data_IF_661480901678
#
_entry.id   IF_661480901678
#
_cell.length_a   1.000
_cell.length_b   1.000
_cell.length_c   1.000
_cell.angle_alpha   90.00
_cell.angle_beta   90.00
_cell.angle_gamma   90.00
#
_symmetry.space_group_name_H-M   'P 1'
#
loop_
_entity.id
_entity.type
_entity.pdbx_description
1 polymer ?
#
# COMPACT_ATOMS: atom_id res chain seq x y z
N UNK A 1 -32.35 -35.05 16.52
CA UNK A 1 -31.15 -35.77 16.33
C UNK A 1 -30.67 -34.55 15.41
N UNK A 2 -30.05 -33.76 16.70
CA UNK A 2 -28.73 -32.72 16.52
C UNK A 2 -27.55 -33.42 16.47
N UNK A 3 -26.76 -33.60 15.86
CA UNK A 3 -25.10 -33.53 16.26
C UNK A 3 -24.36 -34.55 15.00
N UNK A 4 -24.24 -34.43 14.15
CA UNK A 4 -23.58 -34.85 13.13
C UNK A 4 -23.02 -33.67 12.01
N UNK A 5 -23.46 -32.40 11.75
CA UNK A 5 -23.20 -31.29 10.75
C UNK A 5 -21.66 -30.73 11.40
N UNK A 6 -21.09 -30.54 12.65
CA UNK A 6 -19.86 -29.83 12.95
C UNK A 6 -18.26 -30.57 13.12
N UNK A 7 -19.07 -32.17 12.66
CA UNK A 7 -17.81 -33.12 12.40
C UNK A 7 -17.49 -33.26 11.61
N UNK A 8 -18.01 -32.88 10.32
CA UNK A 8 -17.92 -33.20 8.91
C UNK A 8 -16.64 -31.91 8.25
N UNK A 9 -17.52 -30.87 9.26
CA UNK A 9 -16.35 -29.58 8.59
C UNK A 9 -14.75 -29.79 8.88
N UNK A 10 -14.63 -30.13 10.37
CA UNK A 10 -13.33 -30.43 10.97
C UNK A 10 -13.04 -31.52 10.08
N UNK A 11 -13.01 -32.01 9.88
CA UNK A 11 -12.36 -33.62 8.65
C UNK A 11 -12.45 -32.88 7.59
N UNK A 12 -13.09 -32.65 7.02
CA UNK A 12 -12.87 -32.19 5.35
C UNK A 12 -11.53 -31.47 5.42
N UNK A 13 -11.71 -30.11 6.47
CA UNK A 13 -10.28 -28.87 6.45
C UNK A 13 -9.39 -29.97 7.23
N UNK A 14 -8.63 -30.90 7.98
CA UNK A 14 -8.05 -31.88 8.08
C UNK A 14 -7.51 -32.84 7.00
N UNK A 15 -8.34 -33.04 5.82
CA UNK A 15 -7.62 -33.53 4.79
C UNK A 15 -7.03 -32.89 3.64
N UNK A 16 -7.04 -31.44 3.95
CA UNK A 16 -6.42 -30.63 3.23
C UNK A 16 -4.50 -30.31 3.48
N UNK A 17 -4.92 -31.05 4.74
CA UNK A 17 -3.37 -30.55 5.50
C UNK A 17 -2.16 -31.57 5.21
N UNK A 18 -2.66 -32.53 4.28
CA UNK A 18 -1.94 -33.70 4.35
C UNK A 18 -1.28 -34.19 3.00
N UNK A 19 -1.12 -33.14 2.27
CA UNK A 19 -0.92 -32.87 0.69
C UNK A 19 0.85 -32.69 0.82
N UNK A 20 1.77 -33.52 1.12
CA UNK A 20 2.76 -32.91 0.97
C UNK A 20 3.42 -31.62 -0.27
N UNK A 21 4.42 -30.87 0.45
CA UNK A 21 4.78 -29.58 -0.17
C UNK A 21 5.28 -30.13 -1.03
N UNK A 22 4.09 -29.60 -2.20
CA UNK A 22 4.67 -29.11 -3.79
C UNK A 22 5.56 -28.20 -3.87
N UNK A 23 6.57 -29.36 -4.49
CA UNK A 23 7.97 -28.30 -4.67
C UNK A 23 7.66 -26.59 -5.61
N UNK A 24 7.98 -25.73 -5.32
CA UNK A 24 7.74 -24.39 -5.56
C UNK A 24 7.10 -23.86 -7.29
N UNK A 25 7.54 -24.91 -7.63
CA UNK A 25 7.67 -24.86 -9.58
C UNK A 25 6.47 -25.52 -9.75
N UNK A 26 5.71 -25.91 -9.16
CA UNK A 26 4.72 -26.71 -10.30
C UNK A 26 3.17 -26.35 -10.19
N UNK A 27 2.95 -25.14 -10.85
CA UNK A 27 2.26 -24.24 -10.97
C UNK A 27 0.95 -24.74 -11.37
N UNK A 28 0.81 -25.81 -11.98
CA UNK A 28 -0.51 -26.50 -12.18
C UNK A 28 -1.21 -27.38 -11.13
N UNK A 29 -0.10 -27.82 -10.03
CA UNK A 29 -0.94 -28.74 -9.18
C UNK A 29 -1.57 -27.37 -8.09
N UNK A 30 -0.71 -26.04 -8.19
CA UNK A 30 -0.94 -24.82 -7.33
C UNK A 30 -2.32 -24.70 -7.71
N UNK A 31 -2.50 -24.00 -9.08
CA UNK A 31 -3.73 -23.71 -9.77
C UNK A 31 -4.97 -24.68 -9.65
N UNK A 32 -5.13 -25.71 -9.60
CA UNK A 32 -5.70 -26.96 -9.18
C UNK A 32 -6.19 -26.98 -7.64
N UNK A 33 -5.49 -26.64 -7.15
CA UNK A 33 -5.78 -27.02 -5.28
C UNK A 33 -6.30 -25.31 -5.31
N UNK A 34 -6.43 -24.18 -5.68
CA UNK A 34 -7.15 -23.00 -5.46
C UNK A 34 -8.50 -22.93 -6.28
N UNK A 35 -8.33 -23.92 -7.56
CA UNK A 35 -9.92 -24.12 -7.98
C UNK A 35 -10.83 -25.01 -6.88
N UNK A 36 -10.03 -25.85 -7.06
CA UNK A 36 -11.00 -26.72 -5.69
C UNK A 36 -11.11 -25.94 -4.40
N UNK A 37 -10.43 -24.82 -3.79
CA UNK A 37 -10.91 -24.37 -2.81
C UNK A 37 -11.89 -23.20 -2.95
N UNK A 38 -11.95 -22.46 -4.25
CA UNK A 38 -13.09 -21.67 -4.82
C UNK A 38 -14.34 -22.92 -4.82
N UNK A 39 -13.94 -24.00 -5.50
CA UNK A 39 -15.00 -24.85 -5.57
C UNK A 39 -16.03 -25.18 -4.25
N UNK A 40 -14.92 -25.59 -3.32
CA UNK A 40 -15.71 -25.64 -1.97
C UNK A 40 -16.19 -24.47 -1.11
N UNK A 41 -15.64 -23.10 -1.48
CA UNK A 41 -16.11 -22.32 -1.04
C UNK A 41 -17.33 -21.85 -1.40
N UNK A 42 -18.02 -21.91 -3.00
CA UNK A 42 -19.17 -21.77 -3.52
C UNK A 42 -20.18 -22.75 -2.92
N UNK A 43 -19.44 -24.17 -2.46
CA UNK A 43 -20.50 -25.04 -1.74
C UNK A 43 -21.07 -24.46 -0.36
N UNK A 44 -20.40 -23.62 0.46
CA UNK A 44 -20.29 -23.09 1.81
C UNK A 44 -21.17 -22.27 2.66
N UNK A 45 -21.34 -21.50 1.69
CA UNK A 45 -22.61 -20.40 1.96
C UNK A 45 -21.53 -19.08 2.78
N UNK A 46 -20.04 -19.07 2.69
CA UNK A 46 -19.19 -17.92 3.38
C UNK A 46 -18.87 -17.50 1.98
N UNK A 47 -19.02 -16.19 1.73
CA UNK A 47 -19.23 -15.24 0.51
C UNK A 47 -17.48 -14.75 1.29
N UNK A 48 -16.89 -15.65 0.64
CA UNK A 48 -15.20 -14.52 0.27
C UNK A 48 -15.27 -13.72 -0.37
N UNK A 49 -15.33 -12.23 0.47
CA UNK A 49 -15.08 -10.97 -0.23
C UNK A 49 -13.94 -10.54 -0.84
N UNK A 50 -13.03 -11.33 -0.90
CA UNK A 50 -11.83 -10.85 -1.38
C UNK A 50 -10.50 -11.97 -0.52
N UNK A 51 -9.24 -12.80 -2.22
CA UNK A 51 -8.34 -13.52 -2.17
C UNK A 51 -7.07 -12.60 -2.52
N UNK A 52 -6.39 -12.33 -1.63
CA UNK A 52 -5.17 -12.10 -2.55
C UNK A 52 -3.99 -13.09 -2.34
N UNK A 53 -3.51 -13.60 -2.98
CA UNK A 53 -2.67 -14.85 -3.31
C UNK A 53 -1.33 -13.80 -3.32
N UNK A 54 0.19 -14.61 -2.72
CA UNK A 54 1.26 -14.03 -2.64
C UNK A 54 1.38 -12.14 -2.55
N UNK A 55 1.11 -11.77 -1.89
CA UNK A 55 1.15 -10.49 -1.27
C UNK A 55 2.57 -10.30 -0.29
N UNK A 56 3.43 -9.44 -1.43
CA UNK A 56 4.77 -8.85 -0.30
C UNK A 56 4.50 -8.48 1.23
N UNK A 57 4.91 -9.55 1.73
CA UNK A 57 4.70 -9.15 3.25
C UNK A 57 5.28 -8.02 4.06
N UNK A 58 6.49 -7.44 3.56
CA UNK A 58 7.53 -6.38 3.69
C UNK A 58 7.00 -5.11 3.18
N UNK A 59 6.18 -5.09 2.27
CA UNK A 59 5.68 -3.71 1.37
C UNK A 59 4.45 -3.53 2.34
N UNK A 60 3.47 -4.68 2.31
CA UNK A 60 2.26 -4.37 3.58
C UNK A 60 2.59 -4.02 4.82
N UNK A 61 3.28 -4.26 5.39
CA UNK A 61 3.90 -4.11 6.77
C UNK A 61 4.51 -2.37 6.42
N UNK A 62 5.27 -2.36 5.75
CA UNK A 62 5.68 -0.41 5.53
C UNK A 62 4.72 -0.15 5.40
N UNK A 63 3.51 0.19 4.05
CA UNK A 63 2.45 1.13 3.69
C UNK A 63 1.78 0.83 5.20
N UNK A 64 1.34 -0.27 6.00
CA UNK A 64 0.35 -0.06 7.12
C UNK A 64 1.32 0.82 8.51
N UNK A 65 2.54 0.56 8.50
CA UNK A 65 3.52 1.18 9.41
C UNK A 65 3.22 2.56 8.70
N UNK A 66 3.50 3.03 7.69
CA UNK A 66 3.55 4.85 7.15
C UNK A 66 2.28 5.30 7.22
N UNK A 67 0.84 4.50 6.96
CA UNK A 67 0.08 4.84 7.09
C UNK A 67 -0.53 5.49 8.77
N UNK A 68 -0.10 4.90 9.57
CA UNK A 68 -0.09 4.83 10.99
C UNK A 68 0.34 6.71 11.38
N UNK A 69 1.41 6.70 11.04
CA UNK A 69 2.00 7.58 11.54
C UNK A 69 1.04 9.02 10.57
N UNK A 70 0.15 9.10 10.00
CA UNK A 70 -0.81 10.07 9.67
C UNK A 70 -2.02 9.86 10.29
N UNK A 71 -2.83 8.71 10.66
CA UNK A 71 -3.55 8.46 11.33
C UNK A 71 -3.98 6.70 11.70
N UNK A 72 -4.44 6.17 12.61
CA UNK A 72 -4.66 5.44 13.03
C UNK A 72 -5.72 4.02 12.19
N UNK A 73 -6.98 5.33 11.49
CA UNK A 73 -8.01 4.60 10.85
C UNK A 73 -7.64 4.48 9.33
N UNK A 74 -8.18 3.16 8.41
CA UNK A 74 -7.87 3.57 7.45
C UNK A 74 -9.12 2.90 6.66
N UNK A 75 -9.30 3.05 5.29
CA UNK A 75 -10.62 2.31 4.54
C UNK A 75 -9.40 1.10 4.26
N UNK A 76 -9.68 -0.25 4.30
CA UNK A 76 -9.48 -0.83 2.93
C UNK A 76 -10.46 -1.37 2.01
N UNK A 77 -9.77 -1.89 1.22
CA UNK A 77 -10.77 -2.26 -0.07
C UNK A 77 -10.16 -2.55 -1.29
N UNK A 78 -11.10 -3.99 -2.10
CA UNK A 78 -10.12 -4.38 -3.15
C UNK A 78 -11.29 -3.30 -4.83
N UNK A 79 -10.16 -3.35 -5.36
CA UNK A 79 -10.11 -2.92 -6.64
C UNK A 79 -9.46 -4.23 -7.82
N UNK A 80 -10.14 -4.84 -8.69
CA UNK A 80 -9.85 -5.14 -9.65
C UNK A 80 -8.39 -6.30 -9.20
N UNK A 81 -7.19 -6.39 -9.30
CA UNK A 81 -6.10 -7.13 -8.75
C UNK A 81 -5.54 -6.57 -7.89
N UNK A 82 -6.08 -5.27 -7.27
CA UNK A 82 -5.37 -4.18 -6.11
C UNK A 82 -5.91 -4.56 -4.76
N UNK A 83 -5.07 -4.70 -3.15
CA UNK A 83 -5.81 -4.76 -1.81
C UNK A 83 -5.38 -3.01 -2.04
N UNK A 84 -5.80 -2.40 -1.68
CA UNK A 84 -6.10 -0.55 -1.48
C UNK A 84 -6.22 -0.61 -0.26
N UNK A 85 -5.28 0.25 0.33
CA UNK A 85 -5.87 1.03 2.02
C UNK A 85 -5.23 2.61 1.25
N UNK A 86 -6.17 2.74 1.86
CA UNK A 86 -6.71 4.45 1.57
C UNK A 86 -6.88 5.71 3.46
N UNK A 87 -6.20 6.21 3.56
CA UNK A 87 -6.33 6.99 4.50
C UNK A 87 -6.19 8.40 3.95
N UNK A 88 -6.14 9.19 5.31
CA UNK A 88 -5.97 11.02 5.76
C UNK A 88 -5.27 11.21 6.64
N UNK A 89 -4.38 12.11 6.89
CA UNK A 89 -3.96 12.66 8.23
C UNK A 89 -4.90 13.31 8.60
N UNK A 90 -4.84 13.37 10.01
CA UNK A 90 -5.65 14.00 11.06
C UNK A 90 -5.94 15.53 10.82
N UNK A 91 -5.45 16.31 9.81
CA UNK A 91 -5.48 17.23 9.31
C UNK A 91 -5.95 17.50 7.90
N UNK A 92 -6.34 16.02 7.42
CA UNK A 92 -6.90 16.13 6.00
C UNK A 92 -6.55 16.98 5.04
N UNK A 93 -4.84 17.43 4.85
CA UNK A 93 -3.87 17.84 4.67
C UNK A 93 -3.41 16.70 3.34
N UNK A 94 -3.30 15.81 3.85
CA UNK A 94 -2.56 14.36 2.88
C UNK A 94 -3.04 13.09 3.11
N UNK A 95 -3.49 13.02 1.48
CA UNK A 95 -4.65 11.93 1.24
C UNK A 95 -2.86 10.43 0.89
N UNK A 96 -3.16 9.79 1.43
CA UNK A 96 -2.52 8.33 1.26
C UNK A 96 -3.28 6.87 0.44
N UNK A 97 -3.12 7.02 -0.70
CA UNK A 97 -3.34 5.42 -1.28
C UNK A 97 -1.94 4.27 -1.50
N UNK A 98 -2.48 3.37 -0.98
CA UNK A 98 -1.35 1.92 -1.33
C UNK A 98 -1.78 1.26 -1.97
N UNK A 99 -1.84 0.98 -3.34
CA UNK A 99 -2.39 -0.49 -4.53
C UNK A 99 -1.38 -1.24 -4.09
N UNK A 100 -1.80 -2.59 -3.59
CA UNK A 100 -0.99 -3.90 -3.75
C UNK A 100 -1.57 -4.74 -4.49
N UNK A 101 -0.74 -5.17 -5.31
CA UNK A 101 -0.99 -6.05 -6.60
C UNK A 101 -0.57 -7.34 -6.05
N UNK A 102 -1.00 -8.45 -5.59
CA UNK A 102 -0.68 -9.81 -5.57
C UNK A 102 0.12 -10.38 -6.76
N UNK A 103 1.12 -10.85 -6.57
CA UNK A 103 2.18 -11.40 -7.15
C UNK A 103 1.42 -11.89 -8.59
N UNK A 104 0.72 -12.96 -8.36
CA UNK A 104 -0.37 -13.10 -9.46
C UNK A 104 -1.57 -13.24 -9.56
N UNK A 105 -1.92 -12.68 -10.38
CA UNK A 105 -3.36 -11.94 -10.70
C UNK A 105 -4.60 -12.99 -10.75
N UNK A 106 -4.06 -14.13 -11.23
CA UNK A 106 -4.67 -15.58 -11.72
C UNK A 106 -5.66 -15.86 -10.45
N UNK A 107 -4.98 -16.04 -9.19
CA UNK A 107 -5.77 -16.53 -8.12
C UNK A 107 -6.40 -15.47 -7.21
N UNK A 108 -6.75 -14.24 -7.76
CA UNK A 108 -7.51 -12.97 -7.40
C UNK A 108 -8.94 -13.40 -7.43
N UNK A 109 -9.39 -13.02 -6.16
CA UNK A 109 -10.89 -13.08 -6.08
C UNK A 109 -11.18 -11.62 -5.40
N UNK A 110 -12.08 -10.63 -6.27
CA UNK A 110 -12.46 -9.51 -5.91
C UNK A 110 -13.89 -9.04 -5.48
N UNK A 111 -14.57 -9.09 -4.60
CA UNK A 111 -16.18 -8.80 -4.83
C UNK A 111 -16.17 -7.46 -4.07
N UNK A 112 -15.14 -6.49 -4.20
CA UNK A 112 -15.22 -5.01 -4.07
C UNK A 112 -15.85 -4.66 -2.88
N UNK A 113 -15.18 -5.28 -1.92
CA UNK A 113 -15.36 -5.39 -0.52
C UNK A 113 -14.51 -3.51 -0.24
N UNK A 114 -15.21 -2.87 0.81
CA UNK A 114 -14.99 -1.48 1.72
C UNK A 114 -14.98 -1.93 2.76
N UNK A 115 -14.48 -1.29 3.62
CA UNK A 115 -14.05 -1.73 5.37
C UNK A 115 -13.03 -0.86 5.90
N UNK A 116 -13.76 0.55 6.77
CA UNK A 116 -13.00 1.17 7.39
C UNK A 116 -12.53 0.01 8.55
N UNK A 117 -10.94 0.45 9.34
CA UNK A 117 -10.50 -0.98 9.74
C UNK A 117 -9.67 -0.16 10.96
N UNK A 118 -9.07 -0.40 12.19
CA UNK A 118 -8.04 0.70 12.91
C UNK A 118 -6.62 -0.45 11.99
N UNK A 119 -5.43 0.54 11.92
CA UNK A 119 -4.23 0.17 11.03
C UNK A 119 -3.61 -0.74 12.21
N UNK A 120 -3.97 -0.97 13.84
CA UNK A 120 -2.97 -1.68 14.84
C UNK A 120 -3.66 -3.03 14.44
N UNK A 121 -4.91 -3.39 14.38
CA UNK A 121 -5.64 -4.57 14.27
C UNK A 121 -5.35 -5.35 13.12
N UNK A 122 -5.22 -4.70 11.92
CA UNK A 122 -4.72 -5.32 10.36
C UNK A 122 -3.15 -5.47 10.84
N UNK A 123 -2.22 -4.72 11.40
CA UNK A 123 -0.93 -5.01 11.50
C UNK A 123 -0.69 -6.16 12.88
N UNK A 124 -1.19 -6.56 13.18
CA UNK A 124 -1.69 -7.94 14.14
C UNK A 124 -1.11 -8.84 13.16
N UNK A 125 -2.40 -8.83 12.09
CA UNK A 125 -2.07 -10.20 11.23
C UNK A 125 -0.93 -10.22 10.34
N UNK A 126 -0.19 -9.03 10.68
CA UNK A 126 1.72 -8.93 9.81
C UNK A 126 1.99 -9.27 11.02
N UNK A 127 2.13 -9.87 11.79
CA UNK A 127 3.51 -10.24 12.84
C UNK A 127 5.12 -10.36 12.62
N UNK A 128 5.93 -9.97 13.32
CA UNK A 128 7.63 -9.95 13.37
C UNK A 128 7.78 -11.34 12.17
N UNK A 129 7.54 -12.73 13.23
CA UNK A 129 7.28 -13.88 12.71
C UNK A 129 7.12 -14.36 11.31
N UNK A 130 6.37 -13.15 10.88
CA UNK A 130 5.75 -13.59 9.05
C UNK A 130 6.83 -12.89 8.39
N UNK A 131 7.63 -12.09 8.68
CA UNK A 131 8.70 -11.21 8.14
C UNK A 131 9.62 -12.08 7.39
N UNK A 132 10.11 -12.85 7.53
CA UNK A 132 10.63 -14.07 6.87
C UNK A 132 10.04 -14.50 6.13
N UNK A 133 8.54 -14.87 6.24
CA UNK A 133 7.97 -15.27 4.77
C UNK A 133 7.81 -14.11 3.33
N UNK A 134 8.25 -14.42 2.49
CA UNK A 134 8.70 -13.06 1.06
C UNK A 134 6.99 -12.99 0.96
N UNK A 135 6.46 -13.63 1.25
CA UNK A 135 4.90 -13.53 0.57
C UNK A 135 4.08 -14.33 1.51
N UNK A 136 2.51 -13.43 1.67
CA UNK A 136 1.84 -14.18 2.33
C UNK A 136 -0.15 -14.49 1.40
N UNK A 137 -0.47 -15.07 1.79
CA UNK A 137 -1.83 -15.06 1.28
C UNK A 137 -3.11 -14.41 2.14
N UNK A 138 -3.95 -13.75 1.62
CA UNK A 138 -4.83 -12.80 2.35
C UNK A 138 -6.33 -13.04 1.73
N UNK A 139 -6.99 -13.49 2.74
CA UNK A 139 -8.43 -13.76 2.88
C UNK A 139 -9.19 -13.00 3.55
N UNK A 140 -10.18 -12.32 2.89
CA UNK A 140 -11.40 -11.26 3.24
C UNK A 140 -12.73 -11.97 2.96
N UNK A 141 -13.28 -12.45 4.28
CA UNK A 141 -14.70 -13.15 4.56
C UNK A 141 -15.55 -12.08 4.70
N UNK A 142 -16.70 -12.14 3.99
CA UNK A 142 -17.66 -11.04 4.83
C UNK A 142 -18.82 -11.92 5.53
N UNK A 143 -19.47 -11.86 6.84
CA UNK A 143 -20.16 -12.23 7.68
C UNK A 143 -21.83 -11.85 7.32
N UNK A 144 -22.39 -12.72 6.93
CA UNK A 144 -24.13 -12.16 6.97
C UNK A 144 -24.67 -11.69 5.46
N UNK A 145 -25.60 -11.26 5.77
CA UNK A 145 -26.49 -11.10 4.26
C UNK A 145 -25.97 -10.13 3.76
N UNK A 146 -24.54 -9.43 3.99
CA UNK A 146 -24.50 -8.09 2.88
C UNK A 146 -24.62 -6.50 3.47
N UNK A 147 -25.45 -6.55 4.50
CA UNK A 147 -25.50 -5.33 5.63
C UNK A 147 -24.45 -4.37 5.60
N UNK A 148 -24.78 -3.23 5.50
CA UNK A 148 -23.51 -2.03 5.38
C UNK A 148 -22.78 -2.45 6.89
N UNK A 149 -23.18 -3.30 7.64
CA UNK A 149 -22.67 -3.08 8.88
C UNK A 149 -22.53 -4.50 9.00
N UNK A 150 -22.01 -5.35 8.12
CA UNK A 150 -21.76 -6.77 7.79
C UNK A 150 -20.22 -6.50 8.78
N UNK A 151 -19.38 -7.11 9.70
CA UNK A 151 -18.29 -7.51 10.31
C UNK A 151 -17.82 -8.32 8.74
N UNK A 152 -16.28 -8.44 8.92
CA UNK A 152 -15.25 -9.10 8.13
C UNK A 152 -14.50 -9.73 9.26
N UNK A 153 -14.01 -10.94 8.77
CA UNK A 153 -12.97 -11.55 9.22
C UNK A 153 -12.06 -11.31 8.37
N UNK A 154 -10.76 -11.34 8.27
CA UNK A 154 -9.79 -11.16 7.58
C UNK A 154 -9.06 -12.36 8.04
N UNK A 155 -7.94 -13.35 7.36
CA UNK A 155 -7.08 -14.32 7.61
C UNK A 155 -5.82 -13.77 6.73
N UNK A 156 -4.21 -14.18 7.20
CA UNK A 156 -3.61 -14.00 6.65
C UNK A 156 -2.59 -15.46 7.01
N UNK A 157 -2.11 -16.08 5.94
CA UNK A 157 -1.73 -16.98 6.24
C UNK A 157 -0.49 -17.11 5.11
N UNK A 158 1.12 -17.47 5.81
CA UNK A 158 1.91 -17.91 5.01
C UNK A 158 2.37 -19.11 5.12
N UNK A 159 3.25 -19.65 3.97
CA UNK A 159 3.67 -20.77 4.27
C UNK A 159 5.73 -20.94 4.64
N UNK A 160 5.74 -21.66 6.06
CA UNK A 160 7.28 -21.31 6.58
C UNK A 160 8.13 -22.63 6.81
N UNK A 161 9.43 -22.48 6.68
CA UNK A 161 10.31 -23.88 6.80
C UNK A 161 9.55 -24.91 7.82
N UNK A 162 8.80 -23.82 9.00
CA UNK A 162 8.09 -25.18 9.90
C UNK A 162 7.39 -25.31 10.14
N UNK A 163 6.30 -24.75 8.87
CA UNK A 163 4.74 -25.39 8.51
C UNK A 163 4.04 -24.10 8.09
N UNK A 164 2.63 -24.22 8.23
CA UNK A 164 1.77 -22.92 8.19
C UNK A 164 1.85 -21.65 9.24
N UNK A 165 2.03 -20.48 9.18
CA UNK A 165 1.81 -19.49 9.89
C UNK A 165 -0.02 -18.83 9.36
N UNK A 166 -0.69 -18.79 10.92
CA UNK A 166 -1.96 -18.32 10.16
C UNK A 166 -2.38 -17.19 11.22
N UNK A 167 -2.48 -16.14 11.00
CA UNK A 167 -3.02 -15.22 11.80
C UNK A 167 -4.40 -14.72 10.83
N UNK A 168 -5.88 -14.51 12.42
CA UNK A 168 -6.61 -14.60 12.18
C UNK A 168 -7.29 -13.19 12.47
N UNK A 169 -8.00 -12.30 12.21
CA UNK A 169 -8.71 -11.31 13.43
C UNK A 169 -10.04 -11.08 12.87
N UNK A 170 -10.75 -10.97 13.48
CA UNK A 170 -12.30 -10.28 13.24
C UNK A 170 -12.12 -8.55 13.17
N UNK A 171 -12.22 -8.17 12.07
CA UNK A 171 -12.32 -6.30 11.93
C UNK A 171 -13.86 -6.13 11.90
N UNK A 172 -14.06 -5.14 12.90
CA UNK A 172 -15.18 -4.47 13.35
C UNK A 172 -15.23 -3.57 12.31
N UNK A 173 -16.17 -2.90 11.38
CA UNK A 173 -16.20 -1.83 10.53
C UNK A 173 -16.16 -1.21 10.96
N UNK A 174 -15.22 -0.09 10.93
CA UNK A 174 -15.19 1.83 11.68
C UNK A 174 -15.99 2.35 10.31
N UNK A 175 -17.37 2.74 10.56
CA UNK A 175 -18.26 3.40 9.67
C UNK A 175 -17.23 4.38 8.79
N UNK A 176 -17.52 4.09 7.24
CA UNK A 176 -16.59 4.23 6.35
C UNK A 176 -17.24 5.52 5.82
N UNK A 177 -16.74 6.66 7.32
CA UNK A 177 -17.05 8.12 7.16
C UNK A 177 -15.71 9.19 6.24
N UNK A 178 -14.65 8.34 6.30
CA UNK A 178 -13.63 8.89 4.73
C UNK A 178 -14.45 9.28 3.75
N UNK A 179 -14.61 10.47 3.48
CA UNK A 179 -15.27 10.88 2.48
C UNK A 179 -14.35 10.40 1.58
N UNK A 180 -14.53 9.99 0.36
CA UNK A 180 -13.96 9.06 -0.46
C UNK A 180 -12.96 10.25 -1.25
N UNK A 181 -11.60 10.47 -1.81
CA UNK A 181 -10.91 11.66 -2.25
C UNK A 181 -10.89 11.67 -3.63
N UNK A 182 -11.55 12.29 -4.23
CA UNK A 182 -11.58 12.30 -5.95
C UNK A 182 -10.27 12.63 -5.51
N UNK A 183 -9.26 11.33 -6.41
CA UNK A 183 -7.62 11.76 -6.99
C UNK A 183 -8.07 12.85 -8.40
N UNK A 184 -7.48 13.48 -8.17
CA UNK A 184 -7.00 13.99 -9.10
C UNK A 184 -6.97 13.39 -10.94
N UNK A 185 -7.73 13.78 -11.56
CA UNK A 185 -7.86 12.83 -12.95
C UNK A 185 -6.06 12.57 -12.65
N UNK A 186 -5.98 11.27 -13.83
CA UNK A 186 -4.42 11.56 -14.43
C UNK A 186 -4.03 12.12 -15.54
N UNK A 187 -5.26 13.02 -15.98
CA UNK A 187 -5.05 13.93 -16.99
C UNK A 187 -4.92 15.30 -16.62
N UNK A 188 -4.70 15.79 -15.21
CA UNK A 188 -3.47 16.72 -14.78
C UNK A 188 -2.27 16.95 -15.30
N UNK A 189 -1.69 17.64 -16.21
CA UNK A 189 -0.41 17.78 -16.90
C UNK A 189 0.25 18.48 -16.23
N UNK A 190 1.05 17.30 -15.26
CA UNK A 190 1.92 18.18 -14.63
C UNK A 190 3.27 18.62 -15.15
N UNK A 191 3.28 19.89 -15.12
CA UNK A 191 4.15 20.98 -15.37
C UNK A 191 5.50 20.75 -14.68
N UNK A 192 5.77 19.61 -13.88
CA UNK A 192 6.98 19.03 -13.40
C UNK A 192 7.06 17.78 -12.87
N UNK A 193 7.83 16.98 -13.44
CA UNK A 193 8.01 15.52 -12.70
C UNK A 193 9.59 15.54 -12.85
N UNK A 194 9.76 14.52 -11.31
CA UNK A 194 11.12 14.49 -10.93
C UNK A 194 11.37 13.10 -10.43
N UNK A 195 11.67 12.44 -10.97
CA UNK A 195 12.30 10.90 -10.67
C UNK A 195 14.07 10.75 -10.13
N UNK A 196 13.98 10.23 -9.25
CA UNK A 196 15.24 10.03 -8.09
C UNK A 196 15.04 8.56 -7.30
N UNK A 197 15.73 8.28 -7.29
CA UNK A 197 16.32 7.20 -6.05
C UNK A 197 15.47 7.67 -4.91
N UNK A 198 14.37 6.35 -3.97
CA UNK A 198 14.13 6.94 -2.97
C UNK A 198 14.78 6.85 -1.87
N UNK A 199 16.42 6.75 -1.91
CA UNK A 199 17.12 6.92 -1.05
C UNK A 199 17.96 8.47 -1.11
N UNK A 200 17.58 8.78 -2.14
CA UNK A 200 18.21 9.86 -2.34
C UNK A 200 17.47 10.94 -2.06
N UNK A 201 16.04 10.39 -2.18
CA UNK A 201 14.75 11.85 -1.84
C UNK A 201 14.86 11.63 0.05
N UNK A 202 14.76 10.65 0.89
CA UNK A 202 14.99 10.42 2.10
C UNK A 202 15.92 11.13 3.08
N UNK A 203 17.26 11.26 1.67
CA UNK A 203 18.44 12.11 2.50
C UNK A 203 18.36 13.85 2.38
N UNK A 204 17.89 14.22 1.47
CA UNK A 204 17.17 15.14 1.29
C UNK A 204 15.67 15.52 2.11
N UNK A 205 14.81 15.14 2.06
CA UNK A 205 13.93 15.39 3.21
C UNK A 205 14.43 15.49 4.43
N UNK A 206 15.67 14.32 5.12
CA UNK A 206 15.97 14.93 6.19
C UNK A 206 16.82 16.00 6.07
N UNK A 207 17.34 16.26 5.31
CA UNK A 207 18.49 17.26 5.46
C UNK A 207 17.06 18.53 5.91
N UNK A 208 15.81 18.85 4.88
CA UNK A 208 15.17 19.64 4.73
C UNK A 208 14.77 19.74 6.14
N UNK A 209 13.73 18.87 7.32
CA UNK A 209 13.37 18.51 8.09
C UNK A 209 14.31 18.57 9.46
N UNK A 210 15.54 18.84 9.04
CA UNK A 210 17.12 19.16 10.15
C UNK A 210 16.58 20.99 10.10
N UNK A 211 16.29 21.52 8.69
CA UNK A 211 16.90 22.48 8.75
C UNK A 211 15.62 23.52 8.83
N UNK A 212 14.44 23.06 8.97
CA UNK A 212 13.49 24.15 8.74
C UNK A 212 12.06 23.38 8.80
N UNK A 213 10.85 23.97 9.17
CA UNK A 213 9.62 23.19 9.95
C UNK A 213 9.01 22.91 8.19
N UNK A 214 9.43 24.09 7.62
CA UNK A 214 8.44 24.30 6.14
C UNK A 214 9.78 24.17 5.30
N UNK A 215 9.24 24.19 4.29
CA UNK A 215 9.78 24.04 2.64
C UNK A 215 8.68 24.37 1.40
N UNK A 216 9.52 25.39 0.86
CA UNK A 216 8.88 26.09 -0.46
C UNK A 216 9.50 25.11 -1.77
N UNK A 217 8.11 24.53 -2.43
CA UNK A 217 9.36 23.91 -3.74
C UNK A 217 8.12 25.45 -5.13
N UNK A 218 9.24 25.35 -5.88
CA UNK A 218 8.93 26.09 -7.15
C UNK A 218 9.85 25.28 -8.27
N UNK A 219 8.99 25.35 -9.29
CA UNK A 219 9.85 24.68 -10.57
C UNK A 219 9.90 25.61 -12.02
N UNK A 220 10.86 25.61 -12.36
CA UNK A 220 10.91 26.61 -13.48
C UNK A 220 11.27 25.51 -14.66
N UNK A 221 11.39 25.89 -16.24
CA UNK A 221 11.85 25.20 -17.38
C UNK A 221 13.32 24.42 -17.21
N UNK A 222 14.53 24.47 -16.08
CA UNK A 222 15.77 24.58 -16.24
C UNK A 222 15.72 23.36 -14.99
N UNK A 223 14.97 23.87 -13.64
CA UNK A 223 15.11 23.32 -12.35
C UNK A 223 14.14 22.94 -11.51
N UNK A 224 13.93 22.32 -10.78
CA UNK A 224 13.04 22.17 -9.30
C UNK A 224 13.72 22.98 -8.31
N UNK A 225 13.54 23.76 -7.69
CA UNK A 225 14.26 24.39 -6.61
C UNK A 225 13.43 24.35 -5.04
N UNK A 226 14.32 23.91 -4.11
CA UNK A 226 13.74 23.68 -2.72
C UNK A 226 14.20 24.62 -2.24
N UNK A 227 13.62 25.34 -1.20
CA UNK A 227 14.34 26.60 -0.33
C UNK A 227 13.46 25.90 0.99
N UNK A 228 14.24 26.05 2.26
CA UNK A 228 13.87 26.26 3.66
C UNK A 228 14.76 27.41 4.44
N UNK A 229 13.74 27.80 4.59
CA UNK A 229 13.90 29.25 5.69
C UNK A 229 13.66 29.28 6.93
N UNK A 230 15.05 29.39 7.88
CA UNK A 230 14.40 29.34 9.20
C UNK A 230 15.03 30.56 9.83
N UNK A 231 15.17 31.13 11.04
CA UNK A 231 15.87 31.94 11.97
C UNK A 231 17.52 32.20 11.23
N UNK A 232 17.61 31.01 10.70
CA UNK A 232 19.86 31.05 10.57
C UNK A 232 20.03 31.52 9.35
N UNK A 233 19.00 31.76 8.51
CA UNK A 233 18.80 31.88 7.18
C UNK A 233 17.93 30.98 5.95
N UNK A 234 18.29 31.37 4.72
CA UNK A 234 17.34 30.65 3.90
C UNK A 234 18.68 29.93 3.22
N UNK A 235 18.60 28.49 2.69
CA UNK A 235 19.32 27.59 2.32
C UNK A 235 18.07 27.30 1.12
N UNK A 236 18.39 26.55 -0.20
CA UNK A 236 18.04 26.58 -1.52
C UNK A 236 19.20 25.19 -1.94
N UNK A 237 17.78 24.16 -2.55
CA UNK A 237 18.42 22.48 -3.26
C UNK A 237 17.96 22.86 -4.57
N UNK A 238 18.86 23.04 -6.19
CA UNK A 238 18.45 23.44 -6.95
C UNK A 238 18.89 21.51 -7.77
N UNK A 239 17.58 20.87 -8.42
CA UNK A 239 17.29 19.69 -8.50
C UNK A 239 17.05 19.67 -10.22
N UNK A 240 18.17 18.86 -10.67
CA UNK A 240 18.52 19.34 -11.93
C UNK A 240 18.49 17.84 -12.90
N UNK A 241 18.44 17.54 -13.61
CA UNK A 241 18.39 16.26 -14.80
C UNK A 241 19.84 15.74 -14.20
N UNK A 242 20.20 14.54 -13.99
CA UNK A 242 21.57 14.06 -13.40
C UNK A 242 21.76 13.25 -13.92
N UNK A 243 22.48 12.18 -14.80
CA UNK A 243 22.47 10.76 -15.10
C UNK A 243 23.67 10.04 -13.88
N UNK A 244 24.32 10.74 -13.53
CA UNK A 244 25.37 10.94 -12.40
C UNK A 244 24.97 10.52 -10.89
N UNK A 245 23.47 11.21 -11.08
CA UNK A 245 23.10 10.78 -9.82
C UNK A 245 21.35 9.64 -9.92
N UNK A 246 21.25 9.34 -10.82
CA UNK A 246 20.12 8.36 -11.55
C UNK A 246 19.10 9.59 -11.41
N UNK A 247 18.99 10.39 -11.64
CA UNK A 247 18.16 12.01 -11.34
C UNK A 247 17.07 12.18 -12.66
N UNK A 248 15.91 11.48 -13.28
CA UNK A 248 15.27 12.36 -14.56
C UNK A 248 14.26 13.22 -14.52
N UNK A 249 14.49 14.72 -14.36
CA UNK A 249 13.94 15.52 -14.53
C UNK A 249 13.07 15.88 -16.04
N UNK A 250 11.43 15.44 -15.83
CA UNK A 250 10.95 16.16 -16.88
C UNK A 250 10.27 17.71 -16.51
N UNK A 251 11.03 18.64 -16.87
CA UNK A 251 10.26 20.06 -16.76
C UNK A 251 9.54 20.56 -18.04
N UNK A 252 8.44 20.41 -18.22
CA UNK A 252 7.30 21.15 -18.93
C UNK A 252 6.81 22.50 -19.11
N UNK A 253 6.56 23.09 -17.70
CA UNK A 253 6.42 24.03 -17.42
C UNK A 253 6.53 24.54 -16.27
N UNK A 254 6.07 25.79 -16.04
CA UNK A 254 6.31 26.65 -14.57
C UNK A 254 5.41 26.21 -13.26
N UNK A 255 5.80 25.98 -11.80
CA UNK A 255 5.22 25.66 -10.85
C UNK A 255 5.66 27.06 -9.78
N UNK A 256 4.56 28.00 -9.08
CA UNK A 256 5.54 28.91 -8.46
C UNK A 256 5.08 28.32 -6.95
N UNK A 257 5.70 28.97 -6.41
CA UNK A 257 6.62 28.47 -4.93
C UNK A 257 5.39 27.99 -4.17
N UNK A 258 5.71 27.06 -3.20
CA UNK A 258 4.30 26.26 -2.57
C UNK A 258 4.89 25.63 -1.53
N UNK A 259 4.35 26.17 -0.44
CA UNK A 259 5.14 25.29 1.16
C UNK A 259 4.26 24.18 1.77
N UNK A 260 5.08 23.46 1.71
CA UNK A 260 5.09 21.86 2.80
C UNK A 260 5.47 21.61 3.92
N UNK A 261 5.10 21.15 4.58
CA UNK A 261 5.56 20.81 6.31
C UNK A 261 6.43 20.03 6.32
N UNK A 262 7.90 20.15 6.53
CA UNK A 262 9.37 19.70 6.26
C UNK A 262 8.80 17.75 6.96
N UNK A 263 8.28 18.22 7.78
CA UNK A 263 8.32 16.64 9.05
C UNK A 263 7.36 15.71 8.23
N UNK A 264 6.09 16.08 7.48
CA UNK A 264 4.97 15.38 6.91
C UNK A 264 5.58 14.43 5.79
N UNK A 265 6.29 15.88 5.36
CA UNK A 265 6.54 14.94 3.75
C UNK A 265 7.69 13.96 4.34
N UNK A 266 8.80 14.12 4.94
CA UNK A 266 9.41 13.30 5.76
C UNK A 266 8.95 12.27 6.19
N UNK A 267 7.81 12.11 7.03
CA UNK A 267 7.11 10.58 7.07
C UNK A 267 6.70 9.88 5.88
N UNK A 268 6.76 10.28 5.01
CA UNK A 268 6.35 9.95 3.49
C UNK A 268 7.65 8.75 3.05
N UNK A 269 8.80 9.11 3.26
CA UNK A 269 9.93 8.71 2.96
C UNK A 269 9.97 7.17 3.85
N UNK A 270 9.64 6.66 4.97
CA UNK A 270 9.44 5.68 5.35
C UNK A 270 9.27 4.25 4.19
N UNK A 271 8.61 4.28 3.10
CA UNK A 271 8.31 3.25 2.42
C UNK A 271 9.68 3.02 1.51
N UNK A 272 10.86 4.10 1.69
CA UNK A 272 11.76 3.67 1.23
C UNK A 272 12.66 2.48 0.72
N UNK A 273 12.45 1.74 2.18
CA UNK A 273 13.25 0.33 2.06
C UNK A 273 12.36 -0.65 1.65
N UNK A 274 11.20 -0.70 0.80
CA UNK A 274 10.04 -1.28 0.04
C UNK A 274 9.53 -0.35 -1.25
N UNK A 275 11.04 0.24 -1.43
CA UNK A 275 10.81 1.38 -2.84
C UNK A 275 12.25 1.13 -3.68
N UNK A 276 12.20 1.42 -5.06
CA UNK A 276 13.40 1.84 -5.50
C UNK A 276 13.53 3.17 -5.87
N UNK A 277 12.87 4.07 -6.73
CA UNK A 277 12.76 5.05 -7.01
C UNK A 277 11.35 5.88 -6.70
N UNK A 278 11.50 7.41 -6.13
CA UNK A 278 10.27 8.50 -6.54
C UNK A 278 10.07 9.46 -6.98
N UNK A 279 9.12 9.27 -7.65
CA UNK A 279 8.68 10.12 -8.86
C UNK A 279 7.62 10.97 -7.88
N UNK A 280 8.16 12.51 -8.10
CA UNK A 280 7.50 13.60 -7.46
C UNK A 280 7.24 14.44 -8.54
N UNK A 281 5.77 14.91 -8.85
CA UNK A 281 5.00 15.66 -9.31
C UNK A 281 4.11 16.79 -8.64
N UNK A 282 4.45 17.82 -9.72
CA UNK A 282 3.43 18.89 -9.40
C UNK A 282 2.91 19.84 -10.61
N UNK A 283 1.42 19.80 -10.36
CA UNK A 283 0.86 20.82 -11.72
C UNK A 283 0.76 22.29 -11.12
N UNK A 284 0.78 23.28 -11.75
CA UNK A 284 0.45 24.49 -11.03
C UNK A 284 -0.33 24.76 -9.85
N UNK A 285 -1.39 24.35 -10.18
CA UNK A 285 -2.25 24.10 -9.13
C UNK A 285 -2.87 22.59 -9.03
N UNK A 286 -3.43 22.54 -7.43
CA UNK A 286 -3.72 21.27 -6.92
C UNK A 286 -2.40 20.29 -6.29
N UNK A 287 -2.37 19.07 -5.92
CA UNK A 287 -1.36 18.40 -4.37
C UNK A 287 -0.01 18.47 -5.47
N UNK A 288 0.89 18.59 -4.19
CA UNK A 288 2.29 17.37 -4.41
C UNK A 288 1.56 16.21 -4.05
N UNK A 289 2.49 15.32 -5.71
CA UNK A 289 2.07 14.13 -5.85
C UNK A 289 3.22 13.40 -5.61
N UNK A 290 3.52 13.07 -4.17
CA UNK A 290 5.01 11.81 -4.19
C UNK A 290 4.38 10.34 -4.61
N UNK A 291 4.96 9.78 -5.85
CA UNK A 291 4.78 8.34 -6.29
C UNK A 291 6.05 7.20 -5.96
N UNK A 292 5.28 6.41 -4.71
CA UNK A 292 6.86 5.40 -5.01
C UNK A 292 6.29 3.84 -5.59
N UNK A 293 7.14 3.38 -6.74
CA UNK A 293 6.86 2.10 -7.29
C UNK A 293 7.60 1.40 -6.32
N UNK A 294 6.99 0.77 -5.45
CA UNK A 294 7.16 -0.82 -4.79
C UNK A 294 8.48 -1.76 -5.49
N UNK A 295 9.43 -2.24 -5.05
CA UNK A 295 10.04 -2.92 -5.79
C UNK A 295 9.71 -4.09 -6.44
N UNK A 296 10.39 -4.28 -7.06
CA UNK A 296 9.91 -5.81 -8.54
C UNK A 296 10.73 -6.56 -7.44
N UNK A 297 10.31 -7.86 -7.54
CA UNK A 297 11.00 -8.96 -6.22
C UNK A 297 12.08 -9.30 -7.72
N UNK A 298 13.00 -9.69 -6.71
CA UNK A 298 14.39 -10.47 -6.96
C UNK A 298 14.62 -11.00 -8.75
N UNK A 299 13.46 -11.59 -8.32
CA UNK A 299 13.34 -12.97 -10.03
C UNK A 299 13.24 -11.87 -11.15
N UNK A 300 12.66 -10.71 -10.73
CA UNK A 300 12.41 -9.94 -12.37
C UNK A 300 10.97 -10.22 -13.35
N UNK A 301 10.59 -11.40 -13.09
CA UNK A 301 9.66 -12.20 -13.92
C UNK A 301 8.08 -11.55 -13.62
N UNK A 302 7.59 -10.37 -12.64
CA UNK A 302 6.58 -10.19 -12.54
C UNK A 302 6.17 -9.06 -12.29
N UNK A 303 5.18 -8.14 -13.60
CA UNK A 303 4.85 -6.60 -12.90
C UNK A 303 4.24 -6.56 -11.84
N UNK A 304 5.05 -6.28 -10.58
CA UNK A 304 3.79 -5.94 -9.70
C UNK A 304 4.37 -4.43 -9.72
N UNK A 305 2.51 -4.04 -10.00
CA UNK A 305 2.67 -2.60 -10.44
C UNK A 305 2.18 -1.83 -8.91
N UNK A 306 2.55 -2.89 -8.08
CA UNK A 306 2.59 -1.99 -6.19
C UNK A 306 2.95 -0.55 -6.10
N UNK A 307 2.50 0.58 -5.48
CA UNK A 307 2.57 1.91 -5.53
C UNK A 307 2.21 2.06 -4.18
N UNK A 308 2.84 3.66 -4.01
CA UNK A 308 2.09 3.83 -2.79
C UNK A 308 2.04 5.34 -3.00
N UNK A 309 1.31 6.39 -2.99
CA UNK A 309 1.14 7.63 -3.80
C UNK A 309 0.26 8.82 -2.20
N UNK A 310 1.51 9.50 -2.45
CA UNK A 310 0.55 10.87 -1.13
C UNK A 310 0.55 11.79 -2.12
N UNK A 311 -0.77 12.46 -2.02
CA UNK A 311 -0.84 13.54 -2.56
C UNK A 311 -0.98 14.58 -0.87
N UNK A 312 -0.64 15.83 -1.32
CA UNK A 312 0.01 16.69 -0.39
C UNK A 312 -0.74 18.21 -0.35
N UNK A 313 -1.57 18.72 0.20
CA UNK A 313 -1.55 19.69 -0.46
C UNK A 313 -0.61 20.79 0.37
N UNK A 314 -0.91 22.34 -0.42
CA UNK A 314 0.29 23.07 0.04
C UNK A 314 -0.06 24.20 1.10
N UNK A 315 0.05 24.18 2.10
CA UNK A 315 0.51 24.93 3.53
C UNK A 315 -0.19 26.14 3.07
N UNK A 316 -1.43 26.48 2.56
CA UNK A 316 -1.85 27.87 2.72
C UNK A 316 -1.09 28.87 3.58
N UNK A 317 -0.44 30.29 2.76
CA UNK A 317 -0.22 31.29 3.41
C UNK A 317 -0.71 32.12 4.46
#
# INVERSE_FOLDING_TARGET
>A
MAGLKGSVIVTTLLVLTFIDPVTPDDMSARSDLLTLMKTIMDNMDLKTAALFADLDVLAVDRVLMTAKDFNTEAILRCEEDAFIVETKDVHESIFIQAALKARYSDVQHCDGFRMGVHLDNVRKLFPLDLHVCPFATMNVTRHGDGGKDSPYTMEVYADTLIGRLNAVGDMDTIGTSLKEVSIPPEQETYSCEVTMTAKAFRMLMQQLNWLGKQFTISCTLQDMNVTVTDNGGSHSFLIRHSTRMELEASLTGQVPPRSFVTAKVYSSTRVEVASSTVTLRLAPTGPLVLHYQLKKDADGLLKNHSHVTFFMDSTQQ
#
